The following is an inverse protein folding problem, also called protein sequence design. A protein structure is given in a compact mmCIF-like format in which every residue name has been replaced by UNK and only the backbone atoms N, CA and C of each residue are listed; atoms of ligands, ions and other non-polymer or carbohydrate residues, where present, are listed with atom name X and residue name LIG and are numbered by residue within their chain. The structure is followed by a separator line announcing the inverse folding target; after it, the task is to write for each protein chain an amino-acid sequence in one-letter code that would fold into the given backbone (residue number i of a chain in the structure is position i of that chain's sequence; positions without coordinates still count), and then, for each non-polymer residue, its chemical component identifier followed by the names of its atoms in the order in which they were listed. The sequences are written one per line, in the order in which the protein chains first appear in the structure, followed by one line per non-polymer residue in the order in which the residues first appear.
data_IF_166899943620
#
_entry.id   IF_166899943620
#
_cell.length_a   1.000
_cell.length_b   1.000
_cell.length_c   1.000
_cell.angle_alpha   90.00
_cell.angle_beta   90.00
_cell.angle_gamma   90.00
#
_symmetry.space_group_name_H-M   'P 1'
#
loop_
_entity.id
_entity.type
_entity.pdbx_description
1 polymer ?
#
# COMPACT_ATOMS: atom_id res chain seq x y z
N UNK A 1 -28.41 25.79 1.23
CA UNK A 1 -27.44 24.81 1.83
C UNK A 1 -26.83 24.26 0.32
N UNK A 2 -25.73 23.84 0.18
CA UNK A 2 -25.13 23.06 -1.09
C UNK A 2 -24.54 21.56 0.08
N UNK A 3 -25.40 20.67 -1.29
CA UNK A 3 -25.06 19.35 -0.49
C UNK A 3 -23.61 18.35 -0.88
N UNK A 4 -23.25 19.26 -1.69
CA UNK A 4 -22.09 18.57 -1.85
C UNK A 4 -20.73 18.83 -1.99
N UNK A 5 -20.26 19.19 -0.64
CA UNK A 5 -18.96 18.68 -0.32
C UNK A 5 -18.68 17.74 0.76
N UNK A 6 -18.38 16.47 0.13
CA UNK A 6 -17.65 15.33 0.84
C UNK A 6 -16.06 15.79 1.64
N UNK A 7 -16.38 16.93 2.81
CA UNK A 7 -15.40 16.49 3.95
C UNK A 7 -14.45 15.28 4.01
N UNK A 8 -13.63 14.81 4.22
CA UNK A 8 -13.07 13.75 4.50
C UNK A 8 -13.85 12.98 6.29
N UNK A 9 -14.21 13.75 6.94
CA UNK A 9 -15.24 13.35 8.23
C UNK A 9 -16.44 12.63 7.33
N UNK A 10 -17.04 13.09 6.83
CA UNK A 10 -17.70 12.80 6.16
C UNK A 10 -18.03 11.18 4.98
N UNK A 11 -16.94 11.27 4.51
CA UNK A 11 -16.57 10.03 3.68
C UNK A 11 -16.12 8.99 4.98
N UNK A 12 -15.12 9.37 5.91
CA UNK A 12 -15.39 7.98 6.95
C UNK A 12 -16.44 7.77 7.77
N UNK A 13 -17.55 8.78 7.48
CA UNK A 13 -19.00 8.17 8.64
C UNK A 13 -19.87 7.52 7.47
N UNK A 14 -19.90 7.83 6.20
CA UNK A 14 -20.26 6.71 5.21
C UNK A 14 -19.28 5.59 4.82
N UNK A 15 -18.05 5.51 4.88
CA UNK A 15 -17.15 4.38 4.89
C UNK A 15 -17.10 3.26 6.15
N UNK A 16 -17.78 3.60 7.45
CA UNK A 16 -17.69 3.11 8.86
C UNK A 16 -19.38 2.23 8.71
N UNK A 17 -19.82 3.43 8.12
CA UNK A 17 -21.66 3.17 8.00
C UNK A 17 -21.60 1.80 7.13
N UNK A 18 -21.04 1.79 5.05
CA UNK A 18 -20.87 1.01 4.73
C UNK A 18 -20.29 -0.41 4.84
N UNK A 19 -19.48 -0.33 5.91
CA UNK A 19 -18.19 -1.36 6.12
C UNK A 19 -19.01 -2.06 7.45
N UNK A 20 -20.17 -1.14 8.46
CA UNK A 20 -20.49 -1.95 9.42
C UNK A 20 -21.35 -3.57 9.76
N UNK A 21 -21.38 -3.70 8.50
CA UNK A 21 -22.11 -5.25 8.32
C UNK A 21 -21.17 -6.29 8.20
N UNK A 22 -19.59 -5.62 7.72
CA UNK A 22 -18.88 -6.72 7.52
C UNK A 22 -18.32 -7.61 8.26
N UNK A 23 -18.43 -9.07 8.36
CA UNK A 23 -18.20 -9.66 9.56
C UNK A 23 -17.28 -10.31 9.28
N UNK A 24 -16.22 -10.39 10.46
CA UNK A 24 -14.83 -11.73 10.69
C UNK A 24 -13.52 -10.75 9.96
N UNK A 25 -13.75 -9.39 9.66
CA UNK A 25 -12.22 -8.71 9.08
C UNK A 25 -12.18 -7.49 9.74
N UNK A 26 -10.87 -6.98 9.96
CA UNK A 26 -10.77 -5.20 10.34
C UNK A 26 -10.44 -4.56 9.10
N UNK A 27 -10.80 -2.92 8.78
CA UNK A 27 -10.90 -2.67 7.51
C UNK A 27 -10.26 -1.46 7.83
N UNK A 28 -9.13 -1.04 7.20
CA UNK A 28 -8.13 0.53 7.34
C UNK A 28 -8.32 1.26 6.30
N UNK A 29 -8.29 2.36 6.59
CA UNK A 29 -7.94 3.64 5.48
C UNK A 29 -6.96 3.61 4.68
N UNK A 30 -6.22 3.46 3.73
CA UNK A 30 -4.95 3.88 3.00
C UNK A 30 -4.66 4.91 2.48
N UNK A 31 -3.39 5.02 1.86
CA UNK A 31 -3.48 6.04 0.29
C UNK A 31 -3.23 7.43 1.02
N UNK A 32 -3.82 8.45 -0.30
CA UNK A 32 -3.88 9.65 -0.18
C UNK A 32 -4.51 9.69 1.32
N UNK A 33 -6.02 9.54 1.03
CA UNK A 33 -6.70 9.83 2.32
C UNK A 33 -6.02 9.67 3.42
N UNK A 34 -5.49 8.73 4.01
CA UNK A 34 -5.21 8.19 5.43
C UNK A 34 -4.02 9.11 5.35
N UNK A 35 -3.21 9.94 4.23
CA UNK A 35 -1.66 10.95 4.61
C UNK A 35 -2.85 11.83 4.90
N UNK A 36 -4.00 12.64 4.53
CA UNK A 36 -4.32 13.73 4.42
C UNK A 36 -3.51 14.59 3.33
N UNK A 37 -3.10 14.15 2.17
CA UNK A 37 -2.68 14.54 1.17
C UNK A 37 -3.30 13.78 -0.23
N UNK A 38 -4.55 14.02 -0.21
CA UNK A 38 -5.67 13.87 -0.76
C UNK A 38 -5.89 14.88 -1.73
N UNK A 39 -6.57 14.98 -3.40
CA UNK A 39 -6.49 16.11 -4.41
C UNK A 39 -7.98 16.28 -3.88
N UNK A 40 -8.62 17.62 -4.11
CA UNK A 40 -9.71 17.52 -3.91
C UNK A 40 -10.15 18.69 -5.37
N UNK A 41 -11.59 18.60 -6.16
CA UNK A 41 -11.50 19.42 -7.61
C UNK A 41 -12.26 20.95 -6.70
N UNK A 42 -12.17 21.61 -7.95
CA UNK A 42 -12.64 23.16 -7.84
C UNK A 42 -13.83 23.00 -6.83
N UNK A 43 -14.89 22.23 -6.75
CA UNK A 43 -15.84 22.14 -6.35
C UNK A 43 -15.81 21.73 -4.90
N UNK A 44 -14.73 20.98 -4.14
CA UNK A 44 -14.37 20.55 -2.88
C UNK A 44 -14.43 19.42 -2.77
N UNK A 45 -14.46 18.64 -3.50
CA UNK A 45 -15.00 17.53 -3.70
C UNK A 45 -13.84 16.75 -4.06
N UNK A 46 -13.22 15.51 -3.25
CA UNK A 46 -12.65 14.34 -3.37
C UNK A 46 -11.98 13.87 -4.69
N UNK A 47 -11.18 13.79 -5.16
CA UNK A 47 -10.74 13.54 -6.35
C UNK A 47 -9.57 12.25 -6.39
N UNK A 48 -9.26 11.75 -5.45
CA UNK A 48 -8.27 10.55 -5.05
C UNK A 48 -9.14 9.56 -4.87
N UNK A 49 -8.12 8.71 -5.63
CA UNK A 49 -8.49 7.21 -5.28
C UNK A 49 -9.08 6.80 -3.86
N UNK A 50 -9.60 6.37 -3.53
CA UNK A 50 -9.98 5.40 -2.35
C UNK A 50 -9.16 3.70 -2.33
N UNK A 51 -8.88 4.01 -1.11
CA UNK A 51 -7.64 2.91 -1.07
C UNK A 51 -8.07 2.47 0.45
N UNK A 52 -8.06 0.59 0.27
CA UNK A 52 -8.40 0.06 1.55
C UNK A 52 -7.60 -0.86 1.88
N UNK A 53 -7.47 -1.10 3.23
CA UNK A 53 -6.73 -2.12 3.49
C UNK A 53 -7.29 -2.70 4.48
N UNK A 54 -8.12 -4.14 3.83
CA UNK A 54 -8.88 -5.10 5.07
C UNK A 54 -7.85 -6.03 5.63
N UNK A 55 -8.11 -6.66 6.62
CA UNK A 55 -7.38 -7.74 6.92
C UNK A 55 -8.61 -9.13 7.95
N UNK A 56 -7.83 -10.12 7.12
CA UNK A 56 -8.36 -11.10 7.49
C UNK A 56 -8.08 -12.47 8.33
N UNK A 57 -8.69 -13.08 8.80
CA UNK A 57 -7.95 -14.00 9.77
C UNK A 57 -6.74 -15.03 9.08
N UNK A 58 -6.86 -15.40 8.06
CA UNK A 58 -6.06 -16.41 7.02
C UNK A 58 -6.52 -15.72 5.40
N UNK A 59 -5.54 -16.58 4.60
CA UNK A 59 -5.78 -16.67 3.17
C UNK A 59 -7.02 -17.28 2.93
N UNK A 60 -7.78 -18.11 3.47
CA UNK A 60 -9.12 -18.91 3.58
C UNK A 60 -10.34 -17.81 3.29
N UNK A 61 -10.35 -16.95 4.15
CA UNK A 61 -11.07 -15.71 4.49
C UNK A 61 -11.19 -14.84 3.03
N UNK A 62 -10.26 -14.77 1.89
CA UNK A 62 -10.06 -14.02 1.40
C UNK A 62 -11.26 -14.03 0.14
N UNK A 63 -11.30 -14.86 -0.32
CA UNK A 63 -12.53 -15.47 -1.28
C UNK A 63 -14.11 -14.43 -0.71
N UNK A 64 -14.21 -15.00 0.26
CA UNK A 64 -15.51 -14.25 1.23
C UNK A 64 -15.13 -12.84 1.40
N UNK A 65 -14.12 -12.34 1.95
CA UNK A 65 -13.82 -11.23 2.13
C UNK A 65 -14.02 -10.46 0.77
N UNK A 66 -13.61 -11.19 -0.38
CA UNK A 66 -14.02 -10.02 -1.61
C UNK A 66 -15.62 -10.35 -2.25
N UNK A 67 -16.28 -11.25 -2.25
CA UNK A 67 -17.48 -11.04 -2.00
C UNK A 67 -18.16 -10.47 -1.38
N UNK A 68 -17.89 -10.29 -0.06
CA UNK A 68 -18.57 -8.59 0.71
C UNK A 68 -18.34 -7.78 0.33
N UNK A 69 -16.70 -6.97 -0.12
CA UNK A 69 -16.33 -5.65 0.16
C UNK A 69 -16.13 -5.49 -1.42
N UNK A 70 -16.78 -6.29 -2.61
CA UNK A 70 -16.89 -5.77 -4.13
C UNK A 70 -18.21 -4.51 -4.21
N UNK A 71 -19.36 -5.38 -3.59
CA UNK A 71 -20.53 -4.32 -3.45
C UNK A 71 -20.34 -3.28 -2.92
N UNK A 72 -20.01 -3.13 -1.88
CA UNK A 72 -19.48 -2.15 -1.41
C UNK A 72 -18.73 -1.11 -1.91
N UNK A 73 -17.40 -1.67 -2.52
CA UNK A 73 -16.65 -0.31 -3.22
C UNK A 73 -17.17 -0.24 -4.63
N UNK A 74 -18.12 -1.18 -5.15
CA UNK A 74 -18.84 -0.65 -6.62
C UNK A 74 -19.85 0.50 -5.68
N UNK A 75 -20.52 0.57 -4.71
CA UNK A 75 -21.22 1.79 -4.68
C UNK A 75 -20.98 2.85 -3.94
N UNK A 76 -19.64 2.55 -3.23
CA UNK A 76 -18.96 4.06 -2.99
C UNK A 76 -18.17 4.78 -4.00
N UNK A 77 -17.37 3.81 -5.12
CA UNK A 77 -17.20 4.56 -6.39
C UNK A 77 -17.69 5.51 -7.23
N UNK A 78 -19.08 4.26 -7.13
CA UNK A 78 -20.22 5.22 -7.70
C UNK A 78 -20.78 6.53 -7.52
N UNK A 79 -20.95 6.28 -5.70
CA UNK A 79 -21.17 7.39 -4.94
C UNK A 79 -20.46 8.66 -4.86
N UNK A 80 -19.04 8.39 -4.96
CA UNK A 80 -17.84 9.66 -5.06
C UNK A 80 -17.31 9.87 -6.28
N UNK A 81 -17.65 8.91 -7.37
CA UNK A 81 -17.40 9.24 -8.79
C UNK A 81 -16.02 9.25 -8.68
N UNK A 82 -14.75 8.55 -7.62
CA UNK A 82 -13.63 7.96 -7.62
C UNK A 82 -13.08 6.30 -7.54
N UNK A 83 -11.90 5.91 -7.92
CA UNK A 83 -11.73 4.51 -7.97
C UNK A 83 -11.47 4.27 -6.86
N UNK A 84 -11.74 3.40 -6.17
CA UNK A 84 -11.96 2.50 -5.16
C UNK A 84 -10.85 1.57 -5.18
N UNK A 85 -9.91 0.92 -4.38
CA UNK A 85 -8.72 -0.14 -4.58
C UNK A 85 -9.19 -0.77 -3.28
N UNK A 86 -9.16 -2.37 -2.68
CA UNK A 86 -8.74 -2.68 -1.76
C UNK A 86 -7.61 -3.66 -1.89
N UNK A 87 -6.92 -3.82 -0.43
CA UNK A 87 -5.83 -4.78 -0.90
C UNK A 87 -5.54 -5.46 0.44
N UNK A 88 -6.42 -7.19 0.31
CA UNK A 88 -6.62 -7.80 1.43
C UNK A 88 -5.56 -8.27 1.76
N UNK A 89 -5.52 -8.43 3.06
CA UNK A 89 -4.16 -8.41 4.01
C UNK A 89 -4.64 -9.66 4.97
N UNK A 90 -3.41 -10.98 5.17
CA UNK A 90 -3.43 -11.79 6.24
C UNK A 90 -3.56 -10.87 7.45
N UNK A 91 -4.07 -11.62 8.70
CA UNK A 91 -3.36 -10.89 9.95
C UNK A 91 -2.31 -11.28 10.34
N UNK A 92 -1.33 -12.50 9.77
CA UNK A 92 -0.02 -12.86 10.16
C UNK A 92 0.94 -11.71 9.34
N UNK A 93 1.00 -11.55 7.86
CA UNK A 93 1.00 -10.57 7.00
C UNK A 93 1.15 -8.93 7.23
N UNK A 94 -0.22 -8.83 7.84
CA UNK A 94 -0.61 -7.63 8.84
C UNK A 94 0.35 -7.17 9.95
N UNK A 95 0.54 -8.42 10.84
CA UNK A 95 1.54 -8.51 11.73
C UNK A 95 3.57 -8.20 11.53
N UNK A 96 3.36 -9.02 10.44
CA UNK A 96 5.00 -9.02 9.80
C UNK A 96 5.32 -7.39 9.44
N UNK A 97 4.28 -7.53 8.45
CA UNK A 97 4.32 -6.13 7.19
C UNK A 97 4.14 -4.64 8.55
N UNK A 98 3.41 -4.92 9.70
CA UNK A 98 3.39 -3.80 10.22
C UNK A 98 4.92 -3.18 11.19
N UNK A 99 5.69 -4.23 11.28
CA UNK A 99 7.02 -3.97 11.96
C UNK A 99 7.85 -3.11 10.70
N UNK A 100 7.67 -2.80 9.49
CA UNK A 100 8.17 -1.80 8.47
C UNK A 100 6.87 -0.73 8.32
N UNK A 101 7.44 0.67 8.82
CA UNK A 101 6.60 1.50 8.68
C UNK A 101 6.52 1.84 7.45
N UNK A 102 6.46 0.84 6.00
CA UNK A 102 5.75 1.05 4.67
C UNK A 102 4.03 1.09 5.60
N UNK A 103 3.29 0.81 6.44
CA UNK A 103 2.29 1.29 6.76
C UNK A 103 2.10 2.55 6.44
N UNK A 104 2.87 3.61 6.73
CA UNK A 104 3.54 5.39 6.19
C UNK A 104 1.99 5.96 5.46
N UNK A 105 1.20 5.17 4.57
CA UNK A 105 0.02 5.05 4.57
C UNK A 105 -1.54 5.06 4.70
N UNK A 106 -1.29 4.15 6.08
CA UNK A 106 -2.62 3.47 6.84
C UNK A 106 -3.27 4.66 7.56
N UNK A 107 -4.35 4.70 8.29
CA UNK A 107 -4.69 5.85 8.99
C UNK A 107 -4.96 4.92 10.22
N UNK A 108 -4.70 6.28 11.18
CA UNK A 108 -3.92 5.26 12.66
C UNK A 108 -5.66 4.76 13.37
N UNK A 109 -6.98 4.32 12.38
CA UNK A 109 -7.88 4.57 13.05
C UNK A 109 -8.58 3.18 11.93
N UNK A 110 -9.45 2.38 13.03
CA UNK A 110 -10.52 0.85 11.49
C UNK A 110 -11.14 2.01 11.08
N UNK A 111 -11.43 1.55 10.18
CA UNK A 111 -13.07 1.92 9.89
C UNK A 111 -13.79 0.90 10.66
N UNK A 112 -13.56 -0.73 10.52
CA UNK A 112 -14.29 -1.23 11.13
C UNK A 112 -13.18 -2.24 12.09
N UNK A 113 -13.48 -2.94 13.07
CA UNK A 113 -12.27 -3.66 14.06
C UNK A 113 -13.22 -4.81 14.43
N UNK A 114 -13.27 -5.60 13.28
CA UNK A 114 -13.94 -7.38 13.39
C UNK A 114 -13.38 -8.08 13.85
N UNK A 115 -11.96 -7.81 14.09
CA UNK A 115 -10.99 -9.08 14.63
C UNK A 115 -10.45 -8.28 16.04
N UNK A 116 -10.95 -7.14 16.46
CA UNK A 116 -10.55 -6.52 17.66
C UNK A 116 -9.11 -6.58 17.85
N UNK A 117 -8.05 -6.02 17.08
CA UNK A 117 -7.04 -5.68 16.76
C UNK A 117 -6.77 -4.29 17.73
N UNK A 118 -7.23 -3.80 17.86
CA UNK A 118 -7.07 -2.55 18.78
C UNK A 118 -6.36 -1.19 17.97
N UNK A 119 -6.24 -0.09 18.72
CA UNK A 119 -5.45 1.04 18.17
C UNK A 119 -4.47 0.98 18.14
N UNK A 120 -3.95 0.06 18.80
CA UNK A 120 -2.06 -0.13 19.01
C UNK A 120 -1.60 -0.93 17.68
N UNK A 121 -2.41 -1.56 17.31
CA UNK A 121 -2.13 -2.73 16.08
C UNK A 121 -0.99 -1.95 14.97
N UNK A 122 -1.18 -0.84 15.00
CA UNK A 122 -0.29 0.13 13.94
C UNK A 122 0.65 0.57 14.52
N UNK A 123 1.18 0.78 15.65
CA UNK A 123 1.97 1.16 16.61
C UNK A 123 2.74 0.11 16.77
N UNK A 124 3.46 -1.71 16.28
CA UNK A 124 4.29 -2.00 16.94
C UNK A 124 5.56 -1.64 16.51
N UNK A 125 6.30 -1.58 17.30
CA UNK A 125 7.82 -1.00 17.42
C UNK A 125 8.61 -2.62 16.34
N UNK A 126 9.70 -2.32 15.34
CA UNK A 126 10.29 -3.58 15.02
C UNK A 126 11.18 -4.10 16.49
N UNK A 127 11.77 -5.56 16.30
CA UNK A 127 12.62 -5.30 17.45
C UNK A 127 13.62 -4.76 17.23
N UNK A 128 14.24 -4.44 15.88
CA UNK A 128 15.67 -3.71 16.17
C UNK A 128 15.55 -3.07 14.84
N UNK A 129 16.63 -2.18 14.55
CA UNK A 129 16.74 -1.25 13.43
C UNK A 129 17.10 -1.60 11.92
N UNK A 130 17.57 -2.95 12.13
CA UNK A 130 18.25 -3.70 11.06
C UNK A 130 17.45 -4.73 10.33
N UNK A 131 16.27 -5.05 11.11
CA UNK A 131 15.25 -6.25 10.40
C UNK A 131 14.01 -5.14 10.11
N UNK A 132 14.27 -3.71 10.45
CA UNK A 132 13.14 -2.72 9.32
C UNK A 132 13.88 -2.77 7.94
N UNK A 133 15.31 -2.52 7.67
CA UNK A 133 15.89 -1.93 6.33
C UNK A 133 15.72 -3.18 5.31
N UNK A 134 15.24 -4.36 5.38
CA UNK A 134 14.77 -4.62 3.88
C UNK A 134 13.23 -4.74 3.45
N UNK A 135 12.64 -4.28 4.53
CA UNK A 135 11.35 -3.48 4.34
C UNK A 135 11.47 -1.99 4.03
N UNK A 136 12.10 -1.40 4.34
CA UNK A 136 12.73 0.08 4.01
C UNK A 136 13.45 0.03 2.06
N UNK A 137 13.73 -0.89 2.05
CA UNK A 137 14.39 -0.94 0.74
C UNK A 137 13.47 -1.52 -0.42
N UNK A 138 12.59 -2.56 -0.04
CA UNK A 138 11.55 -3.37 -1.07
C UNK A 138 10.50 -1.47 -1.79
N UNK A 139 9.90 -0.53 -1.22
CA UNK A 139 9.11 0.66 -1.97
C UNK A 139 10.09 0.42 -3.25
N UNK A 140 11.89 1.15 -2.87
CA UNK A 140 12.87 1.42 -4.27
C UNK A 140 12.44 0.42 -5.04
N UNK A 141 12.57 -0.78 -4.77
CA UNK A 141 12.85 -1.71 -5.92
C UNK A 141 11.42 -2.34 -6.89
N UNK A 142 10.76 -1.99 -5.96
CA UNK A 142 8.94 -2.44 -6.43
C UNK A 142 9.03 -1.12 -7.34
N UNK A 143 9.09 0.09 -6.84
CA UNK A 143 9.31 0.99 -8.11
C UNK A 143 9.76 1.26 -8.81
N UNK A 144 10.81 0.94 -9.37
CA UNK A 144 11.91 0.86 -9.88
C UNK A 144 11.81 -0.40 -10.93
N UNK A 145 11.15 -1.52 -10.11
CA UNK A 145 10.68 -2.86 -11.23
C UNK A 145 8.96 -2.29 -12.03
N UNK A 146 8.28 -1.47 -11.38
CA UNK A 146 7.50 -1.09 -12.48
C UNK A 146 7.86 0.29 -13.27
N UNK A 147 8.19 0.29 -13.32
CA UNK A 147 8.95 1.72 -13.73
C UNK A 147 9.45 0.99 -15.47
N UNK A 148 9.49 -0.22 -15.43
CA UNK A 148 9.94 -0.99 -16.82
C UNK A 148 8.67 -1.04 -17.49
N UNK A 149 7.18 -1.12 -16.66
CA UNK A 149 6.11 -1.63 -17.62
C UNK A 149 5.50 -0.72 -17.91
N UNK A 150 5.25 0.27 -16.51
CA UNK A 150 4.44 1.66 -17.07
C UNK A 150 4.57 2.74 -16.21
N UNK A 151 4.21 3.88 -16.86
CA UNK A 151 4.52 5.58 -16.49
C UNK A 151 5.85 5.23 -15.46
N UNK A 152 7.08 5.48 -16.55
CA UNK A 152 8.85 4.94 -16.31
C UNK A 152 8.83 6.48 -14.79
N UNK A 153 8.59 7.86 -15.53
CA UNK A 153 8.39 9.03 -15.21
C UNK A 153 7.95 9.43 -13.84
N UNK A 154 6.42 8.94 -12.88
CA UNK A 154 5.88 8.95 -12.11
C UNK A 154 6.58 7.65 -10.90
N UNK A 155 6.73 6.55 -11.34
CA UNK A 155 7.29 5.58 -10.68
C UNK A 155 9.09 5.76 -10.68
N UNK A 156 9.65 6.25 -10.87
CA UNK A 156 11.01 6.64 -10.92
C UNK A 156 11.21 7.17 -9.99
N UNK A 157 10.34 8.90 -9.67
CA UNK A 157 10.16 9.62 -9.00
C UNK A 157 10.22 9.31 -7.50
N UNK A 158 9.01 8.27 -7.40
CA UNK A 158 8.32 7.34 -6.16
C UNK A 158 9.53 6.27 -5.85
N UNK A 159 10.14 5.42 -7.02
CA UNK A 159 11.52 5.07 -6.07
C UNK A 159 12.40 6.38 -5.74
N UNK A 160 12.62 7.20 -5.77
CA UNK A 160 13.80 8.46 -5.55
C UNK A 160 13.14 8.99 -4.19
N UNK A 161 12.08 9.32 -3.89
CA UNK A 161 11.13 9.63 -2.78
C UNK A 161 11.27 8.38 -1.38
N UNK A 162 11.06 7.26 -1.79
CA UNK A 162 11.83 6.01 -1.22
C UNK A 162 12.79 6.23 -0.30
N UNK A 163 14.15 6.08 -1.62
CA UNK A 163 15.39 6.24 -1.19
C UNK A 163 15.76 7.17 -0.28
N UNK A 164 15.28 8.69 -0.60
CA UNK A 164 15.10 9.43 0.63
C UNK A 164 14.87 9.63 1.86
N UNK A 165 13.78 8.88 2.13
CA UNK A 165 12.70 8.25 3.07
C UNK A 165 14.03 7.74 4.05
N UNK A 166 14.25 5.97 3.28
CA UNK A 166 16.11 5.39 3.64
C UNK A 166 16.69 5.94 4.24
N UNK A 167 17.12 7.53 3.63
CA UNK A 167 18.38 8.11 3.81
C UNK A 167 18.01 9.02 5.26
N UNK A 168 16.77 9.58 5.35
CA UNK A 168 16.15 10.08 6.05
C UNK A 168 16.38 9.21 7.47
N UNK A 169 16.64 7.87 7.30
CA UNK A 169 16.58 7.03 8.68
C UNK A 169 18.11 6.88 9.28
N UNK A 170 18.93 7.97 8.57
CA UNK A 170 20.67 7.74 9.11
C UNK A 170 21.69 6.72 8.28
N UNK A 171 20.75 5.83 7.42
CA UNK A 171 21.00 4.63 6.85
C UNK A 171 21.46 4.86 5.12
N UNK A 172 22.80 4.25 4.81
CA UNK A 172 22.52 4.40 3.42
C UNK A 172 23.31 5.67 2.75
N UNK A 173 24.59 6.22 3.33
CA UNK A 173 24.99 7.65 3.11
C UNK A 173 25.65 7.34 1.18
N UNK A 174 26.02 6.31 1.24
CA UNK A 174 26.03 5.88 -0.11
C UNK A 174 25.12 5.92 -1.67
N UNK A 175 23.72 6.02 -0.88
CA UNK A 175 22.48 6.63 -1.51
C UNK A 175 22.19 8.01 -1.87
N UNK A 176 22.83 9.02 -0.88
CA UNK A 176 23.52 10.09 -1.74
C UNK A 176 23.83 10.85 -2.68
N UNK A 177 24.45 9.96 -3.39
CA UNK A 177 25.47 10.03 -4.36
C UNK A 177 24.79 9.72 -5.91
N UNK A 178 23.50 8.77 -5.58
CA UNK A 178 23.46 7.36 -6.45
C UNK A 178 21.66 8.01 -7.20
N UNK A 179 21.68 9.13 -7.16
CA UNK A 179 20.59 8.89 -7.96
C UNK A 179 20.38 8.87 -9.40
N UNK A 180 22.06 8.05 -10.24
CA UNK A 180 21.76 7.87 -11.64
C UNK A 180 21.68 6.20 -11.25
N UNK A 181 22.31 5.39 -10.10
CA UNK A 181 22.25 4.09 -10.51
C UNK A 181 22.06 3.65 -9.02
N UNK A 182 20.36 3.87 -8.58
CA UNK A 182 20.13 2.83 -7.63
C UNK A 182 19.95 1.81 -6.80
N UNK A 183 20.05 0.48 -8.71
CA UNK A 183 20.13 -0.77 -8.22
C UNK A 183 21.87 -1.24 -7.52
N UNK A 184 22.86 -0.53 -7.79
CA UNK A 184 24.05 -0.49 -7.54
C UNK A 184 24.37 -0.42 -5.81
N UNK A 185 23.77 0.87 -5.47
CA UNK A 185 23.97 1.63 -4.36
C UNK A 185 23.14 0.42 -3.08
N UNK A 186 21.86 -0.32 -3.58
CA UNK A 186 20.97 -1.03 -2.35
C UNK A 186 21.99 -2.02 -2.52
N UNK A 187 22.44 -3.07 -3.82
CA UNK A 187 23.54 -4.21 -3.24
C UNK A 187 24.38 -3.62 -2.64
N UNK A 188 25.16 -2.43 -2.71
CA UNK A 188 26.34 -2.50 -1.24
C UNK A 188 25.52 -1.99 -0.06
N UNK A 189 24.74 -1.14 -0.15
CA UNK A 189 23.73 -1.25 1.38
C UNK A 189 23.10 -2.48 1.57
N UNK A 190 22.82 -3.41 1.70
CA UNK A 190 22.85 -4.98 1.52
C UNK A 190 23.67 -5.75 2.17
N UNK A 191 24.80 -5.22 1.50
CA UNK A 191 26.29 -6.38 1.69
C UNK A 191 26.76 -5.47 3.06
N UNK A 192 27.07 -4.13 3.13
CA UNK A 192 27.52 -3.27 4.12
C UNK A 192 27.19 -3.41 5.58
N UNK A 193 25.34 -3.85 5.50
CA UNK A 193 24.62 -4.39 6.73
C UNK A 193 24.17 -5.89 6.57
N UNK A 194 24.71 -6.43 6.07
CA UNK A 194 24.54 -7.95 5.77
C UNK A 194 23.29 -8.64 5.93
N UNK A 195 22.62 -7.41 4.96
CA UNK A 195 21.12 -8.08 5.09
C UNK A 195 20.22 -9.02 3.95
N UNK A 196 19.43 -9.96 4.36
CA UNK A 196 18.97 -10.46 3.75
C UNK A 196 17.65 -9.46 3.41
N UNK A 197 17.86 -9.54 1.63
CA UNK A 197 16.84 -8.91 1.03
C UNK A 197 15.49 -10.22 1.15
N UNK A 198 14.44 -9.37 1.11
CA UNK A 198 12.69 -9.58 0.49
C UNK A 198 12.93 -10.09 -0.49
N UNK A 199 12.01 -11.42 -0.68
CA UNK A 199 12.61 -11.81 -2.08
C UNK A 199 11.99 -11.60 -3.28
N UNK A 200 11.37 -10.01 -3.04
CA UNK A 200 10.95 -9.43 -4.27
C UNK A 200 12.14 -8.25 -4.47
N UNK A 201 12.88 -7.89 -3.47
CA UNK A 201 13.98 -7.21 -3.75
C UNK A 201 14.75 -7.69 -4.42
N UNK A 202 15.61 -9.09 -3.54
CA UNK A 202 16.07 -9.86 -4.54
C UNK A 202 16.08 -10.17 -6.21
N UNK A 203 14.94 -10.41 -6.24
CA UNK A 203 14.46 -10.87 -7.67
C UNK A 203 14.59 -9.66 -8.58
N UNK A 204 14.48 -8.17 -8.31
CA UNK A 204 14.64 -7.03 -8.97
C UNK A 204 15.97 -6.99 -8.86
N UNK A 205 17.16 -7.23 -7.89
CA UNK A 205 18.14 -6.47 -8.09
C UNK A 205 19.13 -7.82 -9.19
N UNK A 206 18.70 -9.20 -9.28
CA UNK A 206 19.13 -10.38 -9.96
C UNK A 206 19.55 -9.89 -11.21
N UNK A 207 18.10 -9.49 -11.83
CA UNK A 207 17.70 -8.95 -12.99
C UNK A 207 16.88 -7.68 -13.12
N UNK A 208 17.66 -6.79 -13.30
CA UNK A 208 16.91 -5.38 -12.79
C UNK A 208 15.79 -4.75 -14.64
N UNK A 209 16.51 -5.34 -15.70
CA UNK A 209 15.85 -5.19 -16.96
C UNK A 209 15.34 -6.28 -17.47
N UNK A 210 14.68 -7.28 -16.92
CA UNK A 210 14.07 -8.49 -17.63
C UNK A 210 12.95 -8.16 -17.97
N UNK A 211 12.12 -8.74 -19.19
CA UNK A 211 10.69 -8.06 -19.36
C UNK A 211 9.42 -8.20 -18.26
N UNK A 212 9.59 -9.74 -17.85
CA UNK A 212 8.40 -9.66 -16.74
C UNK A 212 8.89 -9.28 -15.37
N UNK A 213 9.93 -8.25 -15.15
CA UNK A 213 10.25 -8.22 -13.84
C UNK A 213 9.47 -7.35 -12.74
N UNK A 214 8.71 -6.26 -13.52
CA UNK A 214 7.54 -5.60 -13.04
C UNK A 214 6.31 -6.44 -12.32
N UNK A 215 5.99 -7.75 -13.27
CA UNK A 215 5.13 -8.62 -12.90
C UNK A 215 5.54 -9.57 -11.90
N UNK A 216 7.30 -10.28 -11.72
CA UNK A 216 7.72 -10.85 -10.63
C UNK A 216 7.50 -10.64 -9.19
N UNK A 217 8.35 -8.91 -9.56
CA UNK A 217 8.42 -8.29 -8.19
C UNK A 217 6.95 -7.80 -7.41
N UNK A 218 5.85 -7.91 -8.41
CA UNK A 218 4.66 -7.32 -7.77
C UNK A 218 4.41 -8.65 -6.68
N UNK A 219 4.03 -9.97 -7.61
CA UNK A 219 3.57 -10.66 -7.08
C UNK A 219 4.43 -11.23 -5.75
N UNK A 220 5.52 -11.18 -6.03
CA UNK A 220 6.34 -11.15 -4.44
C UNK A 220 6.04 -10.37 -3.43
N UNK A 221 6.13 -9.16 -3.64
CA UNK A 221 5.55 -7.92 -2.81
C UNK A 221 4.45 -8.32 -2.33
N UNK A 222 3.61 -8.59 -2.80
CA UNK A 222 1.97 -9.13 -2.40
C UNK A 222 1.92 -9.97 -1.34
N UNK A 223 2.87 -11.38 -1.77
CA UNK A 223 3.00 -12.28 -1.14
C UNK A 223 3.63 -12.21 0.34
N UNK A 224 4.80 -11.19 0.41
CA UNK A 224 5.71 -10.99 1.65
C UNK A 224 4.45 -9.66 2.65
N UNK A 225 3.77 -8.54 1.56
CA UNK A 225 3.25 -7.28 2.54
C UNK A 225 1.50 -8.00 2.94
N UNK A 226 0.85 -9.08 2.01
CA UNK A 226 -1.22 -9.48 2.24
C UNK A 226 -0.61 -10.73 2.58
N UNK A 227 0.64 -11.53 2.39
CA UNK A 227 0.33 -12.45 2.50
C UNK A 227 -0.30 -13.52 1.84
N UNK A 228 -0.60 -12.91 0.41
CA UNK A 228 -1.90 -13.86 -0.80
C UNK A 228 -0.88 -13.14 -1.58
N UNK A 229 -1.08 -13.50 -3.35
CA UNK A 229 -1.11 -13.82 -4.17
C UNK A 229 -1.89 -12.16 -4.78
N UNK A 230 -1.35 -11.29 -5.74
CA UNK A 230 -2.16 -9.91 -5.94
C UNK A 230 -3.11 -10.19 -6.62
N UNK A 231 -3.51 -11.21 -7.74
CA UNK A 231 -4.79 -11.76 -8.03
C UNK A 231 -6.31 -12.35 -6.73
N UNK A 232 -5.46 -12.58 -5.74
CA UNK A 232 -6.52 -12.60 -4.61
C UNK A 232 -6.34 -11.26 -3.62
N UNK A 233 -5.63 -10.88 -3.77
CA UNK A 233 -5.61 -9.86 -2.67
C UNK A 233 -6.25 -8.44 -3.37
N UNK A 234 -5.80 -8.17 -4.38
CA UNK A 234 -6.34 -7.01 -4.87
C UNK A 234 -8.01 -7.25 -5.44
N UNK A 235 -8.96 -6.23 -5.15
CA UNK A 235 -10.03 -5.59 -5.43
C UNK A 235 -9.88 -4.39 -6.32
N UNK A 236 -10.30 -4.23 -7.57
CA UNK A 236 -10.13 -2.45 -8.05
C UNK A 236 -11.63 -2.35 -8.68
N UNK A 237 -12.07 -0.98 -8.14
CA UNK A 237 -13.47 -0.67 -9.07
C UNK A 237 -13.10 0.29 -9.23
N UNK A 238 -13.21 0.40 -10.87
CA UNK A 238 -12.78 1.60 -11.66
C UNK A 238 -13.51 2.83 -11.34
N UNK A 239 -13.48 3.83 -11.48
CA UNK A 239 -14.29 5.27 -11.53
C UNK A 239 -15.17 5.05 -12.58
N UNK A 240 -16.68 5.63 -12.11
CA UNK A 240 -17.40 5.70 -13.33
C UNK A 240 -17.35 6.20 -14.26
N UNK A 241 -17.22 5.53 -16.37
CA UNK A 241 -17.14 6.71 -16.87
C UNK A 241 -18.31 7.37 -17.02
N UNK A 242 -17.94 9.05 -16.91
CA UNK A 242 -19.16 9.48 -17.48
C UNK A 242 -19.46 9.91 -18.77
N UNK A 243 -20.95 9.53 -19.25
CA UNK A 243 -21.25 9.64 -20.71
C UNK A 243 -21.09 10.81 -20.96
N UNK A 244 -20.59 11.53 -22.00
CA UNK A 244 -19.63 12.66 -22.21
C UNK A 244 -21.00 13.71 -22.93
#
# INVERSE_FOLDING_TARGET
MNVNSLDLPRLLALLRLELADVPGMSVALSGSLARGDHRTGANGRIVSDLDLIPVVPTAAHAPTARAVLQPVLSRLAQALRIEATAAITTLDAFHRAARARYRTSMWPEWLIDGLGLGPNAFNQPAPDHTAELPWAIQPITYYLAKATDRDPRTNLAKARRAANLLLAKGVGEDLLGASDDLPRSLRNLIHEHHLDPLASTAAFLDAPTRPDISRAVRDAVFRENQGLPCAESVLVVPAPTLPH
#
